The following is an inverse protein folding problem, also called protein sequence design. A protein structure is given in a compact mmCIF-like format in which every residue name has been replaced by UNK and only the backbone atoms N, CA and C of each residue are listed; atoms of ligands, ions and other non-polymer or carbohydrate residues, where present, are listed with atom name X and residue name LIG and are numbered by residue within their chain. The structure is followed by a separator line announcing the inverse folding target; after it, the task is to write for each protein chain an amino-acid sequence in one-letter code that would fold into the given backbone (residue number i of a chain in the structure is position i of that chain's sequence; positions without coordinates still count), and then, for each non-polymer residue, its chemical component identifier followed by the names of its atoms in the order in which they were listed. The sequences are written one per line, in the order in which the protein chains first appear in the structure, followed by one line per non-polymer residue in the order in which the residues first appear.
data_IF_421491000901
#
_entry.id   IF_421491000901
#
_cell.length_a   1.000
_cell.length_b   1.000
_cell.length_c   1.000
_cell.angle_alpha   90.00
_cell.angle_beta   90.00
_cell.angle_gamma   90.00
#
_symmetry.space_group_name_H-M   'P 1'
#
loop_
_entity.id
_entity.type
_entity.pdbx_description
1 polymer ?
#
# COMPACT_ATOMS: atom_id res chain seq x y z
N UNK A 1 69.56 22.16 27.67
CA UNK A 1 68.27 22.33 27.41
C UNK A 1 67.30 21.69 26.66
N UNK A 2 66.18 21.26 27.51
CA UNK A 2 65.42 20.27 26.98
C UNK A 2 63.54 21.16 26.25
N UNK A 3 63.45 20.19 25.36
CA UNK A 3 63.12 20.85 24.58
C UNK A 3 61.74 19.93 25.25
N UNK A 4 60.60 20.48 25.62
CA UNK A 4 59.49 20.05 25.73
C UNK A 4 58.18 20.08 24.65
N UNK A 5 57.97 18.89 23.95
CA UNK A 5 57.50 19.09 22.84
C UNK A 5 55.62 18.94 23.20
N UNK A 6 54.69 19.73 23.38
CA UNK A 6 53.37 20.03 24.01
C UNK A 6 52.89 18.85 22.60
N UNK A 7 52.08 17.37 23.38
CA UNK A 7 50.85 17.56 22.71
C UNK A 7 49.80 17.66 22.68
N UNK A 8 49.33 18.28 22.05
CA UNK A 8 47.99 18.67 21.43
C UNK A 8 47.33 17.27 21.35
N UNK A 9 46.34 16.72 22.39
CA UNK A 9 44.93 15.84 22.20
C UNK A 9 44.07 16.82 21.83
N UNK A 10 43.42 16.72 20.06
CA UNK A 10 42.17 16.77 19.87
C UNK A 10 41.20 15.54 20.49
N UNK A 11 40.38 15.78 21.22
CA UNK A 11 39.02 15.12 21.56
C UNK A 11 38.00 15.34 20.84
N UNK A 12 37.74 14.83 19.77
CA UNK A 12 36.70 14.95 19.00
C UNK A 12 35.43 14.04 19.26
N UNK A 13 34.56 15.22 19.98
CA UNK A 13 33.72 14.93 20.95
C UNK A 13 32.05 14.38 19.24
N UNK A 14 32.19 12.89 19.69
CA UNK A 14 31.27 12.45 18.41
C UNK A 14 29.75 12.52 19.27
N UNK A 15 29.22 13.95 19.22
CA UNK A 15 28.05 14.12 18.97
C UNK A 15 26.54 13.59 18.29
N UNK A 16 26.24 12.45 18.64
CA UNK A 16 25.71 11.57 18.16
C UNK A 16 24.12 12.83 17.51
N UNK A 17 24.38 12.63 16.17
CA UNK A 17 23.06 13.35 15.40
C UNK A 17 21.69 12.32 15.83
N UNK A 18 21.18 13.43 16.48
CA UNK A 18 19.37 12.19 16.66
C UNK A 18 19.40 12.02 14.91
N UNK A 19 18.98 11.36 15.08
CA UNK A 19 18.08 11.24 13.61
C UNK A 19 16.87 11.24 14.04
N UNK A 20 15.98 12.56 13.52
CA UNK A 20 14.80 12.08 13.92
C UNK A 20 14.15 11.71 12.87
N UNK A 21 13.39 10.86 12.81
CA UNK A 21 12.64 9.86 12.12
C UNK A 21 11.80 11.04 11.11
N UNK A 22 12.23 11.45 9.65
CA UNK A 22 11.42 11.67 8.98
C UNK A 22 9.74 11.53 8.82
N UNK A 23 9.17 12.52 9.14
CA UNK A 23 7.67 12.80 9.46
C UNK A 23 7.35 11.84 8.08
N UNK A 24 6.72 10.88 8.43
CA UNK A 24 5.54 10.68 7.37
C UNK A 24 4.65 11.48 6.55
N UNK A 25 4.67 11.30 5.43
CA UNK A 25 3.37 12.26 4.78
C UNK A 25 2.01 11.67 5.29
N UNK A 26 1.01 12.41 4.71
CA UNK A 26 -0.29 12.30 4.92
C UNK A 26 -0.63 12.92 3.74
N UNK A 27 -1.87 11.84 2.90
CA UNK A 27 -2.51 12.37 1.77
C UNK A 27 -4.46 12.22 2.33
N UNK A 28 -4.85 12.96 2.12
CA UNK A 28 -6.64 12.82 2.42
C UNK A 28 -7.57 12.80 0.74
N UNK A 29 -7.96 11.91 1.01
CA UNK A 29 -8.88 11.17 0.00
C UNK A 29 -10.29 11.91 0.50
N UNK A 30 -10.44 12.61 -0.43
CA UNK A 30 -12.34 13.41 -0.99
C UNK A 30 -13.06 12.01 -1.96
N UNK A 31 -13.96 11.60 -1.15
CA UNK A 31 -14.74 10.91 -1.41
C UNK A 31 -16.20 11.62 -1.48
N UNK A 32 -17.32 11.19 -2.30
CA UNK A 32 -18.97 10.85 -2.39
C UNK A 32 -19.45 10.52 -1.30
N UNK A 33 -18.59 9.72 -0.33
CA UNK A 33 -19.56 8.69 0.93
C UNK A 33 -18.22 9.44 1.72
N UNK A 34 -17.58 9.79 1.54
CA UNK A 34 -16.67 10.86 2.92
C UNK A 34 -15.19 10.84 2.99
N UNK A 35 -14.90 11.24 3.71
CA UNK A 35 -13.15 11.18 3.80
C UNK A 35 -12.05 9.91 4.36
N UNK A 36 -11.01 10.00 3.68
CA UNK A 36 -10.21 8.66 4.13
C UNK A 36 -8.91 9.75 3.95
N UNK A 37 -8.14 9.70 5.35
CA UNK A 37 -6.57 9.95 5.85
C UNK A 37 -5.93 8.72 5.47
N UNK A 38 -5.29 8.75 4.80
CA UNK A 38 -3.92 7.86 4.39
C UNK A 38 -2.41 8.21 5.25
N UNK A 39 -1.73 7.81 5.50
CA UNK A 39 -0.03 8.02 5.81
C UNK A 39 0.64 7.15 4.99
N UNK A 40 1.75 7.93 4.34
CA UNK A 40 2.65 6.84 3.49
C UNK A 40 3.63 6.73 4.07
N UNK A 41 4.60 5.41 3.94
CA UNK A 41 5.48 4.84 4.43
C UNK A 41 6.88 5.40 4.01
N UNK A 42 7.76 5.37 4.93
CA UNK A 42 8.75 5.85 4.05
C UNK A 42 10.06 5.01 3.63
N UNK A 43 9.62 4.09 3.94
CA UNK A 43 10.16 2.40 3.81
C UNK A 43 10.23 1.89 1.99
N UNK A 44 9.04 2.59 1.58
CA UNK A 44 8.88 2.87 -0.11
C UNK A 44 8.76 3.55 -0.80
N UNK A 45 10.17 4.31 -1.07
CA UNK A 45 10.23 5.68 -1.21
C UNK A 45 9.84 5.83 -2.73
N UNK A 46 9.58 5.05 -3.69
CA UNK A 46 10.05 5.24 -5.23
C UNK A 46 8.10 5.19 -4.62
N UNK A 47 7.04 4.55 -4.70
CA UNK A 47 5.41 4.32 -3.90
C UNK A 47 5.42 5.94 -3.77
N UNK A 48 6.04 6.10 -2.68
CA UNK A 48 5.60 7.43 -1.65
C UNK A 48 5.86 8.19 -2.42
N UNK A 49 6.79 8.47 -2.88
CA UNK A 49 7.10 9.96 -3.83
C UNK A 49 6.47 9.75 -5.01
N UNK A 50 6.00 8.83 -5.66
CA UNK A 50 5.42 8.87 -7.12
C UNK A 50 4.17 9.22 -6.96
N UNK A 51 3.26 8.51 -5.34
CA UNK A 51 1.89 9.09 -5.12
C UNK A 51 1.46 10.28 -4.61
N UNK A 52 3.11 10.83 -4.38
CA UNK A 52 2.47 12.43 -4.01
C UNK A 52 2.82 12.99 -5.03
N UNK A 53 3.80 13.27 -5.67
CA UNK A 53 3.92 13.99 -7.18
C UNK A 53 2.50 13.74 -7.85
N UNK A 54 1.48 12.44 -8.12
CA UNK A 54 0.27 12.51 -8.86
C UNK A 54 -1.05 13.17 -8.32
N UNK A 55 -0.54 13.28 -6.74
CA UNK A 55 -1.78 13.97 -5.92
C UNK A 55 -1.32 15.23 -6.01
N UNK A 56 -0.01 15.87 -5.87
CA UNK A 56 0.53 17.02 -6.42
C UNK A 56 -0.65 17.71 -7.73
N UNK A 57 -0.29 16.80 -8.58
CA UNK A 57 -0.77 17.07 -10.09
C UNK A 57 -2.27 16.81 -10.56
N UNK A 58 -3.26 16.96 -8.92
CA UNK A 58 -4.17 16.84 -9.24
C UNK A 58 -5.07 14.98 -10.09
N UNK A 59 -3.46 14.30 -10.48
CA UNK A 59 -4.25 13.28 -11.08
C UNK A 59 -5.10 12.31 -10.87
N UNK A 60 -5.67 12.33 -9.87
CA UNK A 60 -6.53 11.54 -9.36
C UNK A 60 -8.29 12.19 -8.86
N UNK A 61 -8.07 13.08 -9.34
CA UNK A 61 -8.99 14.33 -9.38
C UNK A 61 -9.98 13.77 -10.30
N UNK A 62 -11.35 13.27 -10.00
CA UNK A 62 -12.69 12.67 -10.41
C UNK A 62 -12.52 11.47 -11.08
N UNK A 63 -11.45 10.53 -10.49
CA UNK A 63 -11.29 9.28 -10.56
C UNK A 63 -12.49 8.44 -10.17
N UNK A 64 -12.80 7.28 -10.51
CA UNK A 64 -13.50 6.62 -9.16
C UNK A 64 -13.16 5.02 -8.83
N UNK A 65 -13.50 4.41 -7.89
CA UNK A 65 -13.61 3.15 -7.15
C UNK A 65 -14.00 2.37 -8.05
N UNK A 66 -13.29 1.92 -9.49
CA UNK A 66 -13.95 1.32 -10.60
C UNK A 66 -13.64 -0.18 -10.41
N UNK A 67 -13.20 -0.99 -9.16
CA UNK A 67 -12.97 -2.26 -8.66
C UNK A 67 -13.49 -2.26 -7.35
N UNK A 68 -14.64 -2.82 -6.53
CA UNK A 68 -15.28 -2.90 -5.20
C UNK A 68 -15.51 -4.56 -5.14
N UNK A 69 -14.28 -5.43 -4.29
CA UNK A 69 -14.86 -6.57 -3.88
C UNK A 69 -14.66 -6.59 -2.52
N UNK A 70 -16.39 -6.89 -1.95
CA UNK A 70 -16.23 -7.50 -0.36
C UNK A 70 -15.94 -8.29 -0.12
N UNK A 71 -15.60 -7.90 0.81
CA UNK A 71 -14.12 -8.49 1.68
C UNK A 71 -13.15 -8.75 1.85
N UNK A 72 -12.42 -7.72 0.33
CA UNK A 72 -11.48 -7.97 -0.38
C UNK A 72 -10.60 -6.57 -0.03
N UNK A 73 -11.46 -5.69 -1.32
CA UNK A 73 -10.45 -4.16 -1.55
C UNK A 73 -11.35 -3.41 -2.19
N UNK A 74 -11.08 -2.15 -1.98
CA UNK A 74 -11.78 -0.69 -2.63
C UNK A 74 -10.03 -0.47 -3.52
N UNK A 75 -10.38 -0.48 -5.22
CA UNK A 75 -9.48 0.26 -6.08
C UNK A 75 -9.62 0.97 -7.03
N UNK A 76 -8.85 2.21 -7.14
CA UNK A 76 -8.65 2.93 -7.81
C UNK A 76 -7.75 3.29 -8.26
N UNK A 77 -7.30 4.74 -9.02
CA UNK A 77 -6.31 5.07 -9.53
C UNK A 77 -6.12 5.22 -11.39
N UNK A 78 -7.08 4.64 -11.87
CA UNK A 78 -7.42 4.75 -13.64
C UNK A 78 -7.64 6.12 -13.89
N UNK A 79 -6.89 6.85 -14.48
CA UNK A 79 -7.18 8.15 -15.09
C UNK A 79 -8.72 8.17 -16.10
N UNK A 80 -8.29 7.06 -16.93
CA UNK A 80 -9.80 6.90 -17.89
C UNK A 80 -10.94 6.75 -17.05
N UNK A 81 -11.17 6.79 -16.02
CA UNK A 81 -12.21 6.43 -15.24
C UNK A 81 -13.27 8.16 -14.48
N UNK A 82 -12.29 9.15 -14.49
CA UNK A 82 -12.64 10.28 -14.71
C UNK A 82 -13.82 10.83 -15.21
N UNK A 83 -14.54 10.29 -16.36
CA UNK A 83 -15.40 10.37 -16.64
C UNK A 83 -16.24 9.49 -17.02
N UNK A 84 -16.53 8.99 -15.84
CA UNK A 84 -16.94 7.34 -16.20
C UNK A 84 -18.67 7.40 -16.96
N UNK A 85 -18.05 6.31 -17.93
CA UNK A 85 -18.78 6.17 -19.28
C UNK A 85 -19.77 4.59 -18.54
N UNK A 86 -21.37 4.60 -18.45
CA UNK A 86 -22.02 3.59 -17.98
C UNK A 86 -21.53 2.24 -19.11
N UNK A 87 -21.46 0.79 -17.95
CA UNK A 87 -21.05 -0.11 -17.72
C UNK A 87 -19.43 -0.71 -18.55
N UNK A 88 -19.22 1.04 -18.99
CA UNK A 88 -17.25 0.54 -19.41
C UNK A 88 -16.42 -0.15 -17.80
N UNK A 89 -15.73 -1.10 -18.46
CA UNK A 89 -14.58 -1.75 -17.59
C UNK A 89 -13.84 -0.92 -17.43
N UNK A 90 -13.12 -0.61 -16.46
CA UNK A 90 -12.16 0.02 -16.04
C UNK A 90 -11.10 -0.54 -15.56
N UNK A 91 -10.03 -0.35 -15.40
CA UNK A 91 -8.43 -1.30 -14.86
C UNK A 91 -6.98 -1.23 -15.62
N UNK A 92 -7.33 -0.68 -17.08
CA UNK A 92 -6.42 -1.05 -17.64
C UNK A 92 -5.28 0.45 -17.96
N UNK A 93 -6.08 1.86 -16.98
CA UNK A 93 -5.36 3.02 -17.43
C UNK A 93 -4.32 3.07 -16.25
N UNK A 94 -3.50 4.18 -16.91
CA UNK A 94 -2.36 4.69 -15.74
C UNK A 94 -0.88 5.43 -16.68
N UNK A 95 -0.48 5.90 -15.98
CA UNK A 95 0.82 6.75 -16.98
C UNK A 95 1.89 5.24 -17.66
N UNK A 96 2.23 6.12 -18.89
CA UNK A 96 3.15 5.01 -19.22
C UNK A 96 4.66 4.45 -18.64
N UNK A 97 4.74 4.55 -17.18
CA UNK A 97 5.47 3.49 -16.36
C UNK A 97 4.95 2.82 -15.67
N UNK A 98 5.77 1.75 -14.91
CA UNK A 98 5.59 1.07 -13.83
C UNK A 98 6.57 1.57 -12.44
N UNK A 99 6.27 1.20 -11.32
CA UNK A 99 7.47 1.15 -10.05
C UNK A 99 8.06 -0.80 -9.49
N UNK A 100 9.17 -0.58 -9.36
CA UNK A 100 9.49 -1.85 -9.55
C UNK A 100 8.87 -2.13 -7.75
N UNK A 101 8.69 -3.52 -7.66
CA UNK A 101 8.06 -4.18 -6.13
C UNK A 101 9.57 -3.51 -5.11
N UNK A 102 8.97 -2.93 -4.21
CA UNK A 102 9.37 -2.45 -2.68
C UNK A 102 8.54 -3.36 -1.67
N UNK A 103 9.41 -3.87 -1.15
CA UNK A 103 8.96 -4.70 0.17
C UNK A 103 9.32 -4.25 1.29
N UNK A 104 8.91 -4.19 2.46
CA UNK A 104 9.15 -3.92 3.66
C UNK A 104 8.77 -4.63 4.72
N UNK A 105 8.94 -6.20 4.86
CA UNK A 105 8.00 -7.06 5.65
C UNK A 105 9.39 -7.13 6.41
N UNK A 106 8.97 -8.05 8.10
CA UNK A 106 7.64 -8.24 8.17
C UNK A 106 6.46 -6.88 8.65
N UNK A 107 7.18 -5.40 8.00
CA UNK A 107 6.99 -4.16 9.47
C UNK A 107 5.55 -3.78 8.42
N UNK A 108 5.51 -3.62 7.01
CA UNK A 108 3.89 -3.60 5.94
C UNK A 108 3.93 -4.67 5.11
N UNK A 109 2.36 -5.03 5.29
CA UNK A 109 1.79 -6.12 5.05
C UNK A 109 0.38 -5.75 4.44
N UNK A 110 -0.30 -6.55 4.09
CA UNK A 110 -1.86 -6.72 3.62
C UNK A 110 -2.68 -6.36 4.72
N UNK A 111 -2.52 -5.96 6.17
CA UNK A 111 -3.76 -6.34 7.26
C UNK A 111 -4.60 -5.13 6.67
N UNK A 112 -6.07 -5.52 7.20
CA UNK A 112 -7.24 -4.43 6.97
C UNK A 112 -6.93 -2.90 6.91
N UNK A 113 -7.01 -2.06 6.10
CA UNK A 113 -6.50 -0.53 5.96
C UNK A 113 -5.07 -0.76 5.45
N UNK A 114 -4.07 -1.62 5.16
CA UNK A 114 -3.17 -1.18 4.15
C UNK A 114 -3.42 -0.51 3.09
N UNK A 115 -2.83 0.46 2.43
CA UNK A 115 -2.56 0.98 1.22
C UNK A 115 -1.68 0.31 0.01
N UNK A 116 -1.71 0.00 -1.27
CA UNK A 116 -1.16 -0.99 -1.88
C UNK A 116 -1.33 -0.54 -3.23
N UNK A 117 -0.05 -1.26 -3.90
CA UNK A 117 -0.30 -0.59 -4.94
C UNK A 117 -0.57 -1.57 -6.07
N UNK A 118 -1.65 -1.58 -6.88
CA UNK A 118 -2.41 -2.56 -8.22
C UNK A 118 -1.24 -2.90 -8.61
N UNK A 119 -1.31 -4.14 -9.72
CA UNK A 119 -0.29 -4.63 -10.66
C UNK A 119 -1.15 -5.56 -11.69
N UNK A 120 -0.58 -5.73 -13.12
CA UNK A 120 -0.97 -7.04 -13.55
C UNK A 120 -0.54 -8.20 -13.42
N UNK A 121 -0.83 -9.34 -13.60
CA UNK A 121 -0.87 -10.60 -13.02
C UNK A 121 0.64 -11.10 -13.42
N UNK A 122 1.45 -12.06 -13.01
CA UNK A 122 2.24 -12.81 -12.82
C UNK A 122 2.89 -12.94 -14.25
N UNK A 123 1.94 -13.39 -15.23
CA UNK A 123 1.69 -13.99 -16.99
C UNK A 123 2.27 -12.98 -17.62
N UNK A 124 1.77 -11.90 -16.96
CA UNK A 124 2.41 -10.81 -18.32
C UNK A 124 3.56 -9.69 -17.65
N UNK A 125 3.70 -9.52 -16.33
CA UNK A 125 4.43 -9.30 -15.05
C UNK A 125 5.19 -9.82 -14.65
N UNK A 126 6.20 -10.82 -14.77
CA UNK A 126 6.64 -11.84 -14.11
C UNK A 126 7.71 -10.98 -13.19
N UNK A 127 7.99 -9.36 -13.51
CA UNK A 127 8.90 -8.75 -12.58
C UNK A 127 7.85 -7.96 -11.29
N UNK A 128 7.06 -8.51 -11.14
CA UNK A 128 5.57 -8.01 -9.98
C UNK A 128 5.92 -6.55 -10.21
N UNK A 129 6.01 -5.68 -11.26
CA UNK A 129 6.36 -4.40 -11.19
C UNK A 129 4.90 -3.54 -10.95
N UNK A 130 4.82 -2.60 -9.81
CA UNK A 130 3.73 -1.86 -9.61
C UNK A 130 3.14 -0.96 -10.94
N UNK A 131 1.33 -0.75 -10.95
CA UNK A 131 0.91 0.33 -11.57
C UNK A 131 1.59 1.73 -11.29
N UNK A 132 1.88 2.47 -12.19
CA UNK A 132 2.21 3.72 -12.26
C UNK A 132 1.59 4.73 -11.14
N UNK A 133 0.00 4.61 -11.22
CA UNK A 133 -1.12 5.09 -10.86
C UNK A 133 -2.31 4.30 -9.71
N UNK A 134 -2.31 3.18 -10.26
CA UNK A 134 -3.70 2.05 -9.50
C UNK A 134 -3.27 1.60 -8.33
N UNK A 135 -4.20 1.93 -7.24
CA UNK A 135 -3.78 1.41 -5.99
C UNK A 135 -5.48 1.33 -5.28
N UNK A 136 -5.25 -0.05 -4.17
CA UNK A 136 -6.44 0.06 -3.82
C UNK A 136 -6.13 -0.16 -2.22
N UNK A 137 -7.47 -0.29 -1.38
CA UNK A 137 -7.08 -0.19 0.05
C UNK A 137 -7.45 -1.17 0.50
N UNK A 138 -7.00 -1.97 1.39
CA UNK A 138 -7.61 -3.42 1.65
C UNK A 138 -8.48 -3.64 3.03
N UNK A 139 -9.58 -4.37 2.89
CA UNK A 139 -10.39 -4.57 3.60
C UNK A 139 -10.20 -6.47 4.00
N UNK A 140 -10.94 -7.06 3.54
CA UNK A 140 -10.51 -8.09 3.53
C UNK A 140 -11.25 -9.08 4.65
N UNK A 141 -10.72 -10.47 5.37
CA UNK A 141 -11.20 -10.82 6.45
C UNK A 141 -10.61 -11.40 7.38
N UNK A 142 -11.39 -11.43 8.39
CA UNK A 142 -10.46 -12.55 9.68
C UNK A 142 -9.89 -13.92 9.36
N UNK A 143 -9.07 -14.33 9.65
CA UNK A 143 -8.44 -15.66 9.66
C UNK A 143 -8.47 -16.45 11.27
N UNK A 144 -8.45 -17.65 11.17
CA UNK A 144 -7.90 -18.59 11.94
C UNK A 144 -6.17 -19.13 11.91
N UNK A 145 -5.47 -19.27 12.98
CA UNK A 145 -4.44 -19.76 12.97
C UNK A 145 -4.54 -20.96 11.84
N UNK A 146 -5.29 -21.42 12.07
CA UNK A 146 -4.82 -22.99 10.65
C UNK A 146 -4.80 -22.47 9.55
N UNK A 147 -6.11 -21.28 8.59
CA UNK A 147 -6.15 -20.92 7.61
C UNK A 147 -4.99 -20.31 7.39
N UNK A 148 -4.01 -19.39 8.18
CA UNK A 148 -2.87 -18.31 8.19
C UNK A 148 -1.95 -19.41 7.98
N UNK A 149 -1.52 -20.24 8.66
CA UNK A 149 -0.71 -21.60 8.27
C UNK A 149 -0.52 -22.30 7.03
N UNK A 150 -1.73 -22.09 6.62
CA UNK A 150 -2.22 -22.82 4.76
C UNK A 150 -1.62 -22.04 4.21
N UNK A 151 -1.97 -20.34 4.35
CA UNK A 151 -1.85 -19.37 3.36
C UNK A 151 -0.08 -19.52 3.36
N UNK A 152 0.48 -19.18 4.64
CA UNK A 152 1.68 -18.69 4.91
C UNK A 152 2.74 -19.40 4.03
N UNK A 153 2.39 -20.91 3.68
CA UNK A 153 3.08 -22.17 3.14
C UNK A 153 2.41 -21.87 1.60
N UNK A 154 1.64 -21.16 1.06
CA UNK A 154 1.64 -21.11 0.01
C UNK A 154 2.52 -19.60 -0.79
N UNK A 155 2.69 -18.36 0.67
CA UNK A 155 3.16 -17.03 0.04
C UNK A 155 4.43 -17.46 -0.04
N UNK A 156 4.75 -18.36 1.06
CA UNK A 156 6.43 -18.68 0.92
C UNK A 156 6.63 -19.47 -0.67
N UNK A 157 6.36 -20.76 -0.74
CA UNK A 157 6.12 -20.73 -2.40
C UNK A 157 6.12 -19.21 -3.22
N UNK A 158 5.03 -19.43 -3.44
CA UNK A 158 5.07 -17.83 -4.37
C UNK A 158 6.28 -16.87 -4.47
N UNK A 159 6.83 -16.37 -3.41
CA UNK A 159 7.59 -15.75 -2.92
C UNK A 159 9.25 -16.43 -3.07
N UNK A 160 9.38 -17.74 -3.67
CA UNK A 160 10.36 -18.66 -3.12
C UNK A 160 11.08 -18.56 -2.15
N UNK A 161 10.76 -18.57 -0.42
CA UNK A 161 11.08 -18.31 0.50
C UNK A 161 11.32 -17.02 0.91
N UNK A 162 10.90 -15.96 0.31
CA UNK A 162 10.81 -14.45 0.69
C UNK A 162 10.25 -13.80 1.82
N UNK A 163 8.84 -14.69 2.06
CA UNK A 163 7.79 -14.27 2.98
C UNK A 163 6.72 -15.40 3.20
N UNK A 164 6.93 -14.97 4.61
CA UNK A 164 5.95 -15.95 5.80
C UNK A 164 5.36 -15.06 6.63
N UNK A 165 4.44 -15.86 6.88
CA UNK A 165 3.36 -14.97 8.02
C UNK A 165 3.91 -15.32 9.18
N UNK A 166 4.61 -13.81 10.11
CA UNK A 166 4.61 -13.98 11.15
C UNK A 166 3.72 -14.31 11.94
N UNK A 167 4.33 -14.84 13.68
CA UNK A 167 3.44 -14.55 14.79
C UNK A 167 2.40 -13.07 14.89
N UNK A 168 2.94 -11.63 14.64
CA UNK A 168 2.69 -11.16 14.89
C UNK A 168 1.90 -10.55 13.98
N UNK A 169 1.91 -10.78 12.53
CA UNK A 169 0.85 -10.85 11.52
C UNK A 169 -0.07 -11.79 11.88
N UNK A 170 0.21 -13.17 11.89
CA UNK A 170 -1.05 -13.93 12.46
C UNK A 170 -2.17 -13.35 13.18
N UNK A 171 -1.29 -12.85 14.44
CA UNK A 171 -2.50 -11.65 15.65
C UNK A 171 -3.03 -10.44 14.82
N UNK A 172 -2.20 -10.24 13.95
CA UNK A 172 -3.39 -8.87 13.45
C UNK A 172 -4.64 -9.47 12.48
N UNK A 173 -3.74 -10.83 11.68
CA UNK A 173 -4.71 -10.93 10.69
C UNK A 173 -5.75 -11.36 11.67
N UNK A 174 -5.71 -11.92 12.34
CA UNK A 174 -6.65 -13.06 13.56
C UNK A 174 -7.44 -11.93 13.72
N UNK A 175 -7.48 -10.57 14.67
CA UNK A 175 -8.05 -9.44 15.16
C UNK A 175 -8.48 -8.29 13.78
N UNK A 176 -7.84 -7.92 13.26
CA UNK A 176 -8.07 -6.52 12.69
C UNK A 176 -8.58 -7.46 10.82
N UNK A 177 -8.90 -8.77 10.51
CA UNK A 177 -7.95 -9.14 9.33
C UNK A 177 -7.29 -8.55 7.91
N UNK A 178 -7.47 -8.78 6.44
CA UNK A 178 -6.84 -8.80 5.89
C UNK A 178 -6.81 -9.48 4.32
N UNK A 179 -5.63 -9.56 3.66
CA UNK A 179 -5.32 -10.27 2.71
C UNK A 179 -3.78 -10.82 2.50
N UNK A 180 -4.13 -11.93 3.11
CA UNK A 180 -2.43 -12.85 3.41
C UNK A 180 -1.90 -12.83 2.43
N UNK A 181 -2.85 -13.93 1.00
CA UNK A 181 -2.01 -14.14 0.16
C UNK A 181 -1.23 -13.22 -1.00
N UNK A 182 -1.47 -11.97 -0.50
CA UNK A 182 -0.77 -10.97 -1.36
C UNK A 182 0.55 -10.43 -0.80
N UNK A 183 1.12 -10.64 0.50
CA UNK A 183 2.17 -10.39 1.21
C UNK A 183 3.50 -11.35 0.23
N UNK A 184 4.27 -10.26 0.42
CA UNK A 184 5.33 -10.46 -0.56
C UNK A 184 5.64 -10.38 -1.80
N UNK A 185 3.73 -10.19 -2.42
CA UNK A 185 3.68 -10.22 -3.99
C UNK A 185 3.56 -8.86 -4.56
N UNK A 186 2.93 -7.89 -3.57
CA UNK A 186 2.79 -6.38 -4.04
C UNK A 186 2.76 -4.92 -3.08
N UNK A 187 3.16 -4.18 -3.37
CA UNK A 187 4.25 -3.16 -2.48
C UNK A 187 3.00 -2.58 -1.58
N UNK A 188 2.67 -2.67 -0.01
CA UNK A 188 2.21 -1.84 0.79
C UNK A 188 3.04 -0.92 1.09
N UNK A 189 2.31 0.24 0.67
CA UNK A 189 3.22 1.67 0.93
C UNK A 189 2.94 2.97 2.00
N UNK A 190 1.50 2.32 2.29
CA UNK A 190 0.80 3.38 3.12
C UNK A 190 -0.45 2.49 4.13
N UNK A 191 -0.94 3.31 4.88
CA UNK A 191 -2.26 3.12 5.53
C UNK A 191 -3.22 3.95 5.77
N UNK A 192 -4.23 3.11 5.84
CA UNK A 192 -5.63 4.00 6.21
C UNK A 192 -5.54 4.66 8.01
N UNK A 193 -5.46 6.16 8.25
CA UNK A 193 -5.19 6.34 9.99
C UNK A 193 -6.64 7.08 10.36
N UNK A 194 -7.28 7.55 9.41
CA UNK A 194 -8.85 7.99 9.61
C UNK A 194 -9.53 7.60 8.31
N UNK A 195 -10.99 7.19 9.04
CA UNK A 195 -11.83 7.24 7.84
C UNK A 195 -11.92 5.47 7.36
N UNK A 196 -11.54 5.08 7.99
CA UNK A 196 -11.72 2.94 7.95
C UNK A 196 -13.21 2.93 7.86
N UNK A 197 -14.25 3.49 8.32
CA UNK A 197 -15.65 3.33 8.06
C UNK A 197 -15.80 3.65 7.33
N UNK A 198 -15.42 4.66 6.18
CA UNK A 198 -16.01 5.23 5.23
C UNK A 198 -15.06 3.93 3.99
N UNK A 199 -14.04 3.57 4.19
CA UNK A 199 -13.52 2.14 3.56
C UNK A 199 -14.65 1.11 3.62
N UNK A 200 -15.56 0.68 4.84
CA UNK A 200 -16.42 -0.01 5.25
C UNK A 200 -17.69 0.09 4.45
N UNK A 201 -17.96 1.45 4.05
CA UNK A 201 -18.89 1.86 4.03
C UNK A 201 -18.73 1.52 1.95
N UNK A 202 -17.53 1.99 1.76
CA UNK A 202 -17.34 1.60 -0.04
C UNK A 202 -17.80 -0.01 -0.46
N UNK A 203 -16.64 -0.50 0.35
CA UNK A 203 -16.51 -1.95 0.21
C UNK A 203 -17.90 -2.66 0.47
N UNK A 204 -18.87 -2.28 0.93
CA UNK A 204 -20.06 -2.87 1.28
C UNK A 204 -21.21 -2.58 0.27
N UNK A 205 -20.59 -1.68 -0.92
CA UNK A 205 -21.83 -1.55 -1.89
C UNK A 205 -22.09 -2.14 -2.92
N UNK A 206 -23.46 -2.27 -3.52
CA UNK A 206 -24.14 -3.23 -4.31
C UNK A 206 -22.36 -3.35 -5.83
N UNK A 207 -21.98 -3.98 -6.78
CA UNK A 207 -21.87 -3.89 -7.94
C UNK A 207 -22.07 -4.84 -8.93
N UNK A 208 -21.77 -4.40 -9.89
CA UNK A 208 -21.96 -5.21 -11.42
C UNK A 208 -21.26 -6.30 -11.47
N UNK A 209 -21.21 -7.04 -12.47
CA UNK A 209 -20.57 -8.24 -12.73
C UNK A 209 -19.01 -8.00 -12.96
N UNK A 210 -18.47 -7.53 -13.45
CA UNK A 210 -17.01 -6.79 -13.27
C UNK A 210 -16.95 -6.06 -12.07
N UNK A 211 -17.58 -5.94 -10.73
CA UNK A 211 -16.96 -5.60 -9.51
C UNK A 211 -16.68 -4.33 -9.80
N UNK A 212 -17.45 -3.20 -10.58
CA UNK A 212 -17.40 -1.99 -10.43
C UNK A 212 -18.79 -1.49 -10.14
N UNK A 213 -18.64 -0.77 -8.48
CA UNK A 213 -20.64 -0.32 -7.71
C UNK A 213 -21.02 0.35 -8.80
N UNK A 214 -21.93 -0.11 -9.05
CA UNK A 214 -23.85 0.51 -9.99
C UNK A 214 -23.38 2.12 -9.41
N UNK A 215 -23.50 2.46 -9.02
CA UNK A 215 -23.09 3.81 -8.18
C UNK A 215 -21.59 4.12 -8.38
N UNK A 216 -21.14 5.77 -9.25
CA UNK A 216 -20.03 5.82 -8.98
C UNK A 216 -19.52 6.51 -7.85
N UNK A 217 -18.24 6.23 -7.49
CA UNK A 217 -17.66 6.71 -6.19
C UNK A 217 -16.24 7.52 -5.98
#
# INVERSE_FOLDING_TARGET
MKKYLSRLLLLAAFLPLAVWGEKQPTVLLHTSVGDITVTLFNSTPAHRDNFLKLVREGYYDGVIFHRVIKNFMIQTGDPDSRNPIPYKVYGDGGPDYTLPLELDLPRHYHYRGALAAARESDDVNPERRSSGSQFYIVWGKRYSEADLSDISERIYEATEGRCEITKEMAETYGKKGGTPWLDGQYTVFGEVTIGLDVVKAIQSVSTDTSDRPLKDI
#
